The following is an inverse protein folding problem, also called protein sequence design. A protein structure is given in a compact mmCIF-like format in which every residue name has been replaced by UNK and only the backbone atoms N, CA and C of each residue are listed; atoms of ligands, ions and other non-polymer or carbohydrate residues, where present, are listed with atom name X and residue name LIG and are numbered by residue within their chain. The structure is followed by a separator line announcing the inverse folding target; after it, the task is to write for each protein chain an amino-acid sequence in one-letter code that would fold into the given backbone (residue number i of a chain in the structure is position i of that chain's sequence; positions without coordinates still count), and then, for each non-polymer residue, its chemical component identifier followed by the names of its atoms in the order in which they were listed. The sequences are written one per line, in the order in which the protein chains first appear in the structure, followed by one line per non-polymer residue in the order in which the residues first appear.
data_IF_034203076072
#
_entry.id   IF_034203076072
#
_cell.length_a   1.000
_cell.length_b   1.000
_cell.length_c   1.000
_cell.angle_alpha   90.00
_cell.angle_beta   90.00
_cell.angle_gamma   90.00
#
_symmetry.space_group_name_H-M   'P 1'
#
loop_
_entity.id
_entity.type
_entity.pdbx_description
1 polymer ?
#
# COMPACT_ATOMS: atom_id res chain seq x y z
N UNK A 1 -34.34 -62.51 103.22
CA UNK A 1 -35.26 -61.48 102.02
C UNK A 1 -34.78 -60.56 101.98
N UNK A 2 -33.82 -60.24 101.03
CA UNK A 2 -33.80 -58.79 100.23
C UNK A 2 -34.20 -59.02 98.69
N UNK A 3 -34.83 -57.89 98.23
CA UNK A 3 -36.36 -57.88 97.04
C UNK A 3 -35.13 -58.35 95.35
N UNK A 4 -36.30 -58.63 94.82
CA UNK A 4 -36.16 -58.90 93.39
C UNK A 4 -35.91 -57.34 92.46
N UNK A 5 -35.08 -57.42 91.74
CA UNK A 5 -35.03 -55.96 90.22
C UNK A 5 -35.63 -56.52 89.47
N UNK A 6 -36.04 -55.21 88.88
CA UNK A 6 -36.68 -56.40 86.76
C UNK A 6 -36.04 -55.93 86.05
N UNK A 7 -35.93 -56.41 84.97
CA UNK A 7 -35.41 -56.59 83.92
C UNK A 7 -34.99 -55.00 82.89
N UNK A 8 -34.08 -55.21 82.16
CA UNK A 8 -33.64 -53.53 80.99
C UNK A 8 -34.26 -54.08 80.15
N UNK A 9 -35.00 -52.84 79.22
CA UNK A 9 -35.22 -53.70 77.62
C UNK A 9 -33.87 -53.10 76.78
N UNK A 10 -34.12 -53.74 75.14
CA UNK A 10 -32.95 -53.07 75.24
C UNK A 10 -33.07 -51.82 73.69
N UNK A 11 -31.84 -51.22 72.84
CA UNK A 11 -31.67 -51.23 71.83
C UNK A 11 -31.41 -48.98 71.41
N UNK A 12 -30.99 -48.73 71.84
CA UNK A 12 -30.60 -47.17 71.15
C UNK A 12 -28.99 -46.81 69.91
N UNK A 13 -28.40 -47.56 69.93
CA UNK A 13 -27.31 -47.53 69.20
C UNK A 13 -26.56 -47.59 68.41
N UNK A 14 -27.49 -47.98 67.10
CA UNK A 14 -27.16 -48.06 65.64
C UNK A 14 -27.63 -46.49 64.45
N UNK A 15 -27.98 -45.16 65.75
CA UNK A 15 -28.46 -44.44 64.48
C UNK A 15 -27.39 -43.45 64.60
N UNK A 16 -26.50 -43.05 65.52
CA UNK A 16 -25.44 -41.85 65.76
C UNK A 16 -24.31 -42.14 64.55
N UNK A 17 -24.23 -43.64 64.07
CA UNK A 17 -23.17 -43.22 63.56
C UNK A 17 -22.84 -43.08 61.95
N UNK A 18 -24.48 -43.27 61.57
CA UNK A 18 -24.41 -43.30 59.84
C UNK A 18 -24.70 -41.18 60.19
N UNK A 19 -24.96 -40.66 60.90
CA UNK A 19 -24.82 -39.03 60.66
C UNK A 19 -23.64 -38.96 60.41
N UNK A 20 -22.96 -39.06 61.35
CA UNK A 20 -20.92 -38.73 61.82
C UNK A 20 -20.60 -39.34 60.56
N UNK A 21 -20.36 -40.36 59.67
CA UNK A 21 -20.12 -40.53 58.72
C UNK A 21 -20.47 -39.53 57.30
N UNK A 22 -21.86 -39.23 57.36
CA UNK A 22 -22.63 -38.59 56.20
C UNK A 22 -21.74 -37.19 56.38
N UNK A 23 -21.65 -36.67 57.22
CA UNK A 23 -21.22 -35.44 57.68
C UNK A 23 -19.70 -35.39 57.11
N UNK A 24 -18.60 -36.43 57.80
CA UNK A 24 -17.26 -36.45 57.62
C UNK A 24 -16.96 -36.04 55.93
N UNK A 25 -17.96 -37.08 54.86
CA UNK A 25 -18.08 -37.12 53.66
C UNK A 25 -18.46 -35.99 53.38
N UNK A 26 -19.36 -34.99 53.54
CA UNK A 26 -19.79 -34.07 52.89
C UNK A 26 -18.33 -32.48 53.21
N UNK A 27 -18.02 -32.52 54.78
CA UNK A 27 -16.75 -32.01 54.79
C UNK A 27 -15.32 -31.64 54.26
N UNK A 28 -15.64 -33.63 53.93
CA UNK A 28 -14.04 -33.47 53.16
C UNK A 28 -14.72 -33.30 51.53
N UNK A 29 -15.35 -33.53 51.00
CA UNK A 29 -16.34 -33.09 49.41
C UNK A 29 -15.79 -31.69 49.36
N UNK A 30 -16.16 -30.93 50.47
CA UNK A 30 -16.29 -29.65 50.46
C UNK A 30 -14.96 -28.90 50.64
N UNK A 31 -13.81 -29.46 51.41
CA UNK A 31 -12.72 -28.94 51.10
C UNK A 31 -11.89 -29.69 50.04
N UNK A 32 -12.52 -30.44 49.46
CA UNK A 32 -11.50 -31.04 48.08
C UNK A 32 -12.04 -30.04 46.75
N UNK A 33 -13.03 -29.84 47.02
CA UNK A 33 -14.09 -28.37 46.15
C UNK A 33 -13.66 -27.45 46.43
N UNK A 34 -13.15 -26.64 47.57
CA UNK A 34 -12.47 -25.82 48.12
C UNK A 34 -11.36 -25.47 47.97
N UNK A 35 -10.13 -26.32 47.38
CA UNK A 35 -8.87 -26.42 47.25
C UNK A 35 -8.96 -26.51 45.58
N UNK A 36 -9.61 -27.17 44.82
CA UNK A 36 -10.11 -27.40 43.43
C UNK A 36 -10.28 -25.88 43.06
N UNK A 37 -11.55 -25.25 43.49
CA UNK A 37 -11.62 -23.66 43.31
C UNK A 37 -10.43 -22.78 43.81
N UNK A 38 -9.84 -22.64 44.84
CA UNK A 38 -8.60 -22.20 44.94
C UNK A 38 -7.62 -22.37 43.66
N UNK A 39 -6.67 -23.79 43.76
CA UNK A 39 -6.24 -23.92 42.33
C UNK A 39 -7.09 -23.16 41.07
N UNK A 40 -8.36 -23.08 40.60
CA UNK A 40 -8.71 -22.65 39.76
C UNK A 40 -8.13 -21.02 39.69
N UNK A 41 -8.70 -20.83 41.05
CA UNK A 41 -8.87 -19.34 41.23
C UNK A 41 -7.08 -18.79 40.96
N UNK A 42 -6.08 -19.11 41.39
CA UNK A 42 -5.10 -19.06 41.84
C UNK A 42 -4.52 -19.02 39.55
N UNK A 43 -4.47 -20.09 39.08
CA UNK A 43 -4.23 -20.42 37.66
C UNK A 43 -4.99 -19.34 36.89
N UNK A 44 -6.03 -18.83 37.43
CA UNK A 44 -7.31 -17.32 37.06
C UNK A 44 -6.42 -16.25 36.60
N UNK A 45 -5.84 -15.97 38.70
CA UNK A 45 -5.16 -14.93 38.69
C UNK A 45 -3.59 -14.93 38.11
N UNK A 46 -3.00 -15.84 38.48
CA UNK A 46 -1.45 -15.92 37.75
C UNK A 46 -1.73 -15.30 35.95
N UNK A 47 -2.92 -15.37 35.57
CA UNK A 47 -3.09 -15.18 33.93
C UNK A 47 -3.68 -13.52 33.99
N UNK A 48 -4.08 -13.45 34.98
CA UNK A 48 -4.66 -11.73 34.94
C UNK A 48 -2.94 -11.04 35.51
N UNK A 49 -2.20 -11.51 35.66
CA UNK A 49 -1.07 -10.55 35.73
C UNK A 49 -1.06 -9.65 34.39
N UNK A 50 -1.18 -8.35 34.56
CA UNK A 50 -1.00 -7.18 33.70
C UNK A 50 0.58 -8.04 33.26
N UNK A 51 1.13 -7.71 31.97
CA UNK A 51 2.18 -7.59 31.10
C UNK A 51 2.55 -6.72 31.60
N UNK A 52 3.23 -6.13 32.08
CA UNK A 52 4.17 -5.17 32.37
C UNK A 52 5.26 -5.22 30.94
N UNK A 53 4.86 -4.51 30.05
CA UNK A 53 5.89 -4.28 28.84
C UNK A 53 6.23 -3.10 29.26
N UNK A 54 7.88 -2.95 28.93
CA UNK A 54 8.92 -2.92 28.72
C UNK A 54 9.32 -1.56 27.46
N UNK A 55 10.15 -0.64 27.56
CA UNK A 55 10.57 0.12 26.30
C UNK A 55 11.35 -0.38 25.84
N UNK A 56 11.37 -1.17 24.37
CA UNK A 56 12.43 -1.88 23.88
C UNK A 56 12.05 -3.05 23.95
N UNK A 57 10.64 -3.64 24.38
CA UNK A 57 10.65 -5.41 24.49
C UNK A 57 9.75 -5.72 23.36
N UNK A 58 9.64 -6.70 22.07
CA UNK A 58 9.56 -7.06 21.37
C UNK A 58 8.15 -8.28 21.43
N UNK A 59 7.15 -8.24 20.62
CA UNK A 59 6.11 -8.26 21.07
C UNK A 59 5.34 -8.77 19.89
N UNK A 60 4.53 -9.78 19.82
CA UNK A 60 3.76 -10.04 18.94
C UNK A 60 1.85 -9.77 19.14
N UNK A 61 1.30 -9.31 18.04
CA UNK A 61 0.21 -9.09 18.62
C UNK A 61 -1.02 -10.50 18.60
N UNK A 62 -1.29 -10.93 19.08
CA UNK A 62 -2.38 -12.22 18.72
C UNK A 62 -3.49 -12.27 19.79
N UNK A 63 -4.75 -11.93 18.88
CA UNK A 63 -6.31 -12.26 19.65
C UNK A 63 -5.75 -11.42 20.59
N UNK A 64 -5.64 -9.81 20.35
CA UNK A 64 -6.08 -8.81 21.17
C UNK A 64 -5.32 -8.52 22.34
N UNK A 65 -4.12 -9.10 22.42
CA UNK A 65 -2.97 -9.26 23.52
C UNK A 65 -1.94 -9.19 23.23
N UNK A 66 -0.47 -8.48 23.57
CA UNK A 66 0.60 -8.75 22.94
C UNK A 66 1.31 -10.07 23.73
N UNK A 67 1.60 -10.51 23.47
CA UNK A 67 3.04 -11.43 23.79
C UNK A 67 3.64 -11.64 24.02
N UNK A 68 5.56 -11.14 24.76
CA UNK A 68 6.48 -11.00 24.82
C UNK A 68 7.02 -12.16 24.15
N UNK A 69 8.07 -11.90 23.44
CA UNK A 69 8.93 -12.91 22.39
C UNK A 69 10.42 -11.96 22.25
N UNK A 70 11.85 -13.06 22.51
CA UNK A 70 13.04 -12.35 22.55
C UNK A 70 12.78 -11.47 20.98
N UNK A 71 13.86 -10.38 20.70
CA UNK A 71 13.68 -9.72 19.93
C UNK A 71 14.42 -10.58 18.29
N UNK A 72 15.30 -11.40 18.68
CA UNK A 72 15.77 -12.35 17.64
C UNK A 72 14.44 -13.36 17.11
N UNK A 73 14.22 -13.53 17.83
CA UNK A 73 12.60 -14.25 17.44
C UNK A 73 11.82 -13.63 15.81
N UNK A 74 11.68 -14.13 14.75
CA UNK A 74 10.80 -14.35 14.21
C UNK A 74 9.34 -13.98 14.23
N UNK A 75 8.36 -14.14 15.38
CA UNK A 75 7.45 -14.01 16.11
C UNK A 75 7.71 -12.75 16.27
N UNK A 76 8.51 -12.03 16.96
CA UNK A 76 8.21 -10.65 17.31
C UNK A 76 8.26 -9.67 16.37
N UNK A 77 7.18 -9.15 15.99
CA UNK A 77 6.59 -8.58 14.93
C UNK A 77 6.57 -6.88 15.60
N UNK A 78 6.41 -6.39 16.72
CA UNK A 78 6.45 -5.37 16.96
C UNK A 78 7.36 -4.94 18.23
N UNK A 79 8.02 -3.97 18.54
CA UNK A 79 9.14 -3.36 19.18
C UNK A 79 8.27 -2.26 20.30
N UNK A 80 8.26 -1.74 21.55
CA UNK A 80 8.17 -0.94 21.92
C UNK A 80 8.96 0.26 22.27
N UNK A 81 8.77 1.02 21.34
CA UNK A 81 9.41 2.66 21.45
C UNK A 81 9.25 3.59 22.25
N UNK A 82 7.87 4.24 22.46
CA UNK A 82 7.76 5.46 23.46
C UNK A 82 6.26 5.04 24.15
N UNK A 83 6.31 6.18 24.94
CA UNK A 83 5.17 6.32 25.88
C UNK A 83 4.58 7.42 25.55
N UNK A 84 3.42 8.09 24.60
CA UNK A 84 2.77 9.07 24.46
C UNK A 84 1.41 9.03 25.31
N UNK A 85 1.30 10.72 25.82
CA UNK A 85 0.06 10.69 26.65
C UNK A 85 -1.00 10.94 25.63
N UNK A 86 -1.92 10.45 26.35
CA UNK A 86 -3.23 10.17 25.85
C UNK A 86 -4.41 11.80 25.76
N UNK A 87 -4.33 12.13 24.49
CA UNK A 87 -4.88 13.19 24.92
C UNK A 87 -6.52 13.04 24.05
N UNK A 88 -7.37 13.07 24.81
CA UNK A 88 -9.11 13.33 24.37
C UNK A 88 -9.48 14.29 23.48
N UNK A 89 -9.93 14.40 22.55
CA UNK A 89 -10.85 13.18 21.91
C UNK A 89 -9.47 12.51 21.93
N UNK A 90 -9.40 10.83 21.46
CA UNK A 90 -8.97 9.94 20.92
C UNK A 90 -7.77 10.73 19.50
N UNK A 91 -7.72 11.56 19.12
CA UNK A 91 -6.77 11.74 17.98
C UNK A 91 -5.27 10.97 17.80
N UNK A 92 -4.68 10.60 18.68
CA UNK A 92 -3.39 10.07 18.70
C UNK A 92 -2.98 8.39 18.18
N UNK A 93 -2.90 8.57 17.40
CA UNK A 93 -1.88 7.51 16.74
C UNK A 93 -1.73 6.12 17.37
N UNK A 94 -1.06 6.54 18.80
CA UNK A 94 -0.79 5.41 19.31
C UNK A 94 -1.79 4.20 19.94
N UNK A 95 -2.92 4.55 19.72
CA UNK A 95 -4.42 3.96 20.50
C UNK A 95 -4.40 2.90 20.17
N UNK A 96 -4.33 2.27 18.99
CA UNK A 96 -5.22 0.76 17.98
C UNK A 96 -5.23 -0.18 19.33
N UNK A 97 -4.67 -0.32 19.97
CA UNK A 97 -5.25 -1.49 20.93
C UNK A 97 -5.01 -0.92 22.89
N UNK A 98 -6.17 -0.05 22.94
CA UNK A 98 -5.60 0.69 24.07
C UNK A 98 -5.57 -0.49 25.50
N UNK A 99 -6.57 -1.62 25.46
CA UNK A 99 -6.40 -2.27 27.04
C UNK A 99 -5.11 -3.37 26.67
N UNK A 100 -4.26 -3.10 25.35
CA UNK A 100 -2.83 -3.95 26.00
C UNK A 100 -1.69 -2.81 25.33
N UNK A 101 -1.66 -2.02 25.14
CA UNK A 101 -0.68 -1.06 25.38
C UNK A 101 -0.84 0.21 26.27
N UNK A 102 -1.63 -0.09 26.95
CA UNK A 102 -1.86 0.65 28.02
C UNK A 102 -0.29 0.59 29.36
N UNK A 103 0.53 1.42 29.43
CA UNK A 103 1.45 1.27 30.32
C UNK A 103 1.19 0.83 31.47
N UNK A 104 1.66 -0.12 31.70
CA UNK A 104 1.64 -0.43 33.17
C UNK A 104 2.32 0.39 34.19
N UNK A 105 1.27 1.46 35.23
CA UNK A 105 1.65 2.35 35.81
C UNK A 105 2.89 2.02 36.22
N UNK A 106 4.04 3.13 36.74
CA UNK A 106 4.72 2.81 37.85
C UNK A 106 3.82 2.94 38.51
N UNK A 107 4.32 2.55 40.07
CA UNK A 107 3.39 2.62 40.99
C UNK A 107 2.97 3.61 41.87
N UNK A 108 1.67 4.03 40.99
CA UNK A 108 1.89 5.41 41.39
C UNK A 108 0.30 5.57 42.39
N UNK A 109 0.47 6.43 43.37
CA UNK A 109 -0.75 6.18 44.44
C UNK A 109 -2.01 6.13 43.71
N UNK A 110 -2.71 5.37 44.95
CA UNK A 110 -4.18 4.98 44.54
C UNK A 110 -5.14 6.62 43.85
N UNK A 111 -5.63 6.33 42.61
CA UNK A 111 -6.95 6.69 41.91
C UNK A 111 -6.07 7.28 40.81
N UNK A 112 -5.10 7.54 40.16
CA UNK A 112 -4.57 7.90 38.88
C UNK A 112 -4.74 6.95 37.73
N UNK A 113 -5.47 6.92 37.06
CA UNK A 113 -5.92 5.94 35.70
C UNK A 113 -4.32 6.53 34.61
N UNK A 114 -3.67 5.23 34.14
CA UNK A 114 -2.49 5.85 33.56
C UNK A 114 -3.01 6.75 31.56
N UNK A 115 -2.80 7.77 31.94
CA UNK A 115 -2.80 8.84 30.64
C UNK A 115 -1.74 8.72 29.80
N UNK A 116 -1.61 7.19 29.35
CA UNK A 116 -0.03 7.61 28.13
C UNK A 116 -0.59 6.07 27.79
N UNK A 117 0.01 5.72 26.89
CA UNK A 117 -0.15 4.39 26.02
C UNK A 117 1.08 4.14 25.34
N UNK A 118 1.72 2.93 25.30
CA UNK A 118 2.89 2.63 24.27
C UNK A 118 2.41 2.51 22.78
N UNK A 119 3.79 3.31 22.00
CA UNK A 119 3.95 2.85 20.62
C UNK A 119 4.59 1.85 20.42
N UNK A 120 3.93 0.84 19.80
CA UNK A 120 4.38 -0.06 18.44
C UNK A 120 5.07 0.21 16.95
N UNK A 121 6.60 0.36 17.29
CA UNK A 121 7.36 0.02 15.70
C UNK A 121 7.07 -1.32 15.28
N UNK A 122 6.59 -1.28 14.23
CA UNK A 122 6.84 -3.03 13.18
C UNK A 122 8.16 -3.45 13.24
N UNK A 123 8.49 -4.58 13.69
CA UNK A 123 9.93 -5.57 13.18
C UNK A 123 10.15 -5.75 11.68
N UNK A 124 11.39 -6.03 11.18
CA UNK A 124 11.59 -6.85 10.14
C UNK A 124 11.05 -7.76 9.89
N UNK A 125 10.74 -8.58 10.97
CA UNK A 125 10.01 -9.45 10.63
C UNK A 125 8.31 -9.54 10.12
N UNK A 126 7.78 -8.05 10.75
CA UNK A 126 6.52 -8.16 10.66
C UNK A 126 6.50 -7.87 8.74
N UNK A 127 5.68 -9.01 8.09
CA UNK A 127 5.37 -8.66 7.05
C UNK A 127 3.84 -7.74 6.00
N UNK A 128 3.10 -7.75 6.96
CA UNK A 128 1.73 -6.89 6.82
C UNK A 128 1.73 -5.32 7.27
N UNK A 129 2.75 -4.93 7.87
CA UNK A 129 2.73 -3.45 8.87
C UNK A 129 3.44 -2.77 7.64
N UNK A 130 3.23 -1.78 6.90
CA UNK A 130 3.52 -1.10 6.24
C UNK A 130 4.96 -0.54 6.56
N UNK A 131 4.94 -0.15 8.17
CA UNK A 131 5.95 0.23 8.94
C UNK A 131 6.90 -0.42 8.70
N UNK A 132 7.06 -1.31 8.85
CA UNK A 132 8.37 -2.49 8.77
C UNK A 132 8.87 -2.79 7.36
N UNK A 133 8.14 -1.70 5.92
CA UNK A 133 8.76 -2.01 5.01
C UNK A 133 10.13 -1.26 4.55
N UNK A 134 10.75 -1.88 3.50
CA UNK A 134 12.08 -0.93 3.55
C UNK A 134 12.08 -1.08 1.82
N UNK A 135 13.28 0.47 1.52
CA UNK A 135 13.44 0.77 0.06
C UNK A 135 14.04 -1.12 -0.43
N UNK A 136 13.78 -1.67 -1.38
CA UNK A 136 14.29 -2.83 -2.03
C UNK A 136 12.86 -4.02 -2.10
N UNK A 137 12.34 -3.84 -1.18
CA UNK A 137 11.46 -4.64 -0.97
C UNK A 137 10.09 -4.78 -1.57
N UNK A 138 10.13 -6.10 -1.87
CA UNK A 138 8.65 -6.65 -2.75
C UNK A 138 7.64 -6.77 -2.21
N UNK A 139 6.62 -6.04 -2.28
CA UNK A 139 5.32 -6.21 -2.06
C UNK A 139 4.06 -6.89 -2.90
N UNK A 140 3.07 -7.04 -2.35
CA UNK A 140 1.97 -7.62 -2.99
C UNK A 140 0.68 -6.69 -2.36
N UNK A 141 0.06 -6.35 -3.60
CA UNK A 141 -0.48 -4.86 -2.81
C UNK A 141 -2.16 -5.31 -3.12
N UNK A 142 -3.41 -5.51 -2.04
CA UNK A 142 -4.26 -5.84 -2.50
C UNK A 142 -5.24 -4.58 -2.57
N UNK A 143 -6.12 -4.85 -2.99
CA UNK A 143 -7.65 -3.43 -2.85
C UNK A 143 -7.04 -2.49 -3.62
N UNK A 144 -7.45 -1.54 -3.33
CA UNK A 144 -7.02 -0.25 -3.45
C UNK A 144 -5.49 0.20 -2.53
N UNK A 145 -4.86 -0.80 -1.74
CA UNK A 145 -3.59 -0.24 -1.12
C UNK A 145 -4.36 -0.69 0.41
N UNK A 146 -5.61 -1.63 0.52
CA UNK A 146 -5.92 -1.91 1.56
C UNK A 146 -5.16 -2.75 2.75
N UNK A 147 -4.36 -3.46 1.38
CA UNK A 147 -3.08 -4.50 2.42
C UNK A 147 -1.83 -4.30 1.78
N UNK A 148 -0.94 -4.41 2.28
CA UNK A 148 0.71 -3.98 1.62
C UNK A 148 1.10 -4.99 2.44
N UNK A 149 1.73 -6.13 1.65
CA UNK A 149 1.91 -7.63 2.53
C UNK A 149 3.50 -7.71 1.45
N UNK A 150 4.92 -7.84 2.60
CA UNK A 150 6.15 -7.96 2.40
C UNK A 150 6.18 -9.19 1.02
N UNK A 151 6.53 -9.87 0.30
CA UNK A 151 6.67 -11.07 -0.70
C UNK A 151 8.33 -11.35 -0.90
N UNK A 152 8.45 -12.23 -1.15
CA UNK A 152 10.11 -12.41 -1.78
C UNK A 152 9.83 -11.91 -3.07
N UNK A 153 10.33 -10.85 -4.01
CA UNK A 153 10.90 -10.37 -4.87
C UNK A 153 11.02 -11.40 -6.31
N UNK A 154 11.37 -12.40 -5.79
CA UNK A 154 11.16 -13.61 -7.03
C UNK A 154 9.98 -14.52 -7.31
N UNK A 155 8.51 -14.52 -6.44
CA UNK A 155 7.40 -15.46 -6.79
C UNK A 155 6.28 -14.46 -7.09
N UNK A 156 6.30 -12.92 -7.32
CA UNK A 156 4.99 -12.62 -8.09
C UNK A 156 5.69 -11.34 -9.39
N UNK A 157 4.75 -11.96 -10.40
CA UNK A 157 4.63 -11.16 -11.56
C UNK A 157 4.11 -9.96 -11.51
N UNK A 158 3.29 -9.90 -10.34
CA UNK A 158 2.05 -8.84 -9.71
C UNK A 158 2.48 -7.96 -8.72
N UNK A 159 3.67 -7.99 -8.25
CA UNK A 159 4.54 -7.17 -7.39
C UNK A 159 4.49 -5.60 -8.06
N UNK A 160 4.79 -5.16 -6.30
CA UNK A 160 5.59 -3.54 -6.06
C UNK A 160 6.63 -4.45 -5.82
N UNK A 161 7.88 -3.32 -6.12
CA UNK A 161 9.34 -2.84 -5.29
C UNK A 161 9.01 -1.74 -4.61
N UNK A 162 8.97 -1.68 -3.42
CA UNK A 162 8.83 -0.12 -2.26
C UNK A 162 10.26 0.34 -2.65
N UNK A 163 9.95 1.56 -3.20
CA UNK A 163 11.15 2.59 -3.42
C UNK A 163 11.50 3.28 -2.44
N UNK A 164 10.35 3.72 -1.48
CA UNK A 164 10.47 4.77 0.04
C UNK A 164 8.93 4.10 0.50
N UNK A 165 9.15 4.79 1.99
CA UNK A 165 8.69 4.56 3.12
C UNK A 165 8.13 5.96 3.55
N UNK A 166 7.09 6.66 3.34
CA UNK A 166 6.93 8.26 3.76
C UNK A 166 6.01 8.13 5.40
N UNK A 167 6.31 8.54 5.98
CA UNK A 167 5.81 8.72 7.72
C UNK A 167 4.57 9.80 7.65
N UNK A 168 4.13 9.94 8.29
CA UNK A 168 2.74 10.83 8.28
C UNK A 168 2.14 10.68 9.97
N UNK A 169 2.07 11.86 10.20
CA UNK A 169 1.36 12.33 12.02
C UNK A 169 -0.40 11.87 11.28
N UNK A 170 -1.14 12.31 9.83
CA UNK A 170 -2.15 11.56 9.27
C UNK A 170 -2.09 11.81 7.83
N UNK A 171 -2.59 10.72 7.26
CA UNK A 171 -2.72 11.13 5.69
C UNK A 171 -3.10 12.35 4.96
N UNK A 172 -2.43 12.94 4.77
CA UNK A 172 -2.74 14.48 4.29
C UNK A 172 -3.50 14.11 2.84
N UNK A 173 -4.62 14.87 2.47
CA UNK A 173 -5.39 14.64 1.18
C UNK A 173 -4.69 15.44 -0.50
N UNK A 174 -3.72 15.89 0.42
CA UNK A 174 -2.72 16.88 -0.78
C UNK A 174 -1.39 15.75 -0.56
N UNK A 175 -1.12 14.78 -0.25
CA UNK A 175 -0.06 14.83 0.09
C UNK A 175 1.26 14.31 -1.08
N UNK A 176 2.23 15.20 -1.43
CA UNK A 176 2.86 14.88 -2.23
C UNK A 176 4.25 14.19 -1.84
N UNK A 177 4.23 13.07 -1.00
CA UNK A 177 4.69 11.91 -0.61
C UNK A 177 5.66 11.49 -1.09
N UNK A 178 5.63 10.49 -2.31
CA UNK A 178 6.16 10.63 -3.02
C UNK A 178 7.30 11.51 -3.98
N UNK A 179 7.07 12.66 -3.99
CA UNK A 179 7.69 13.32 -4.80
C UNK A 179 9.57 13.52 -4.98
N UNK A 180 10.08 13.56 -3.71
CA UNK A 180 11.03 13.24 -3.99
C UNK A 180 11.90 12.15 -4.43
N UNK A 181 11.07 11.24 -4.85
CA UNK A 181 10.87 9.69 -5.46
C UNK A 181 10.95 9.61 -6.93
N UNK A 182 11.35 9.75 -7.78
CA UNK A 182 11.11 9.74 -9.08
C UNK A 182 10.90 8.33 -9.58
N UNK A 183 11.61 7.52 -9.24
CA UNK A 183 10.65 6.02 -9.62
C UNK A 183 9.65 5.57 -8.98
N UNK A 184 8.58 6.41 -8.48
CA UNK A 184 7.63 5.88 -7.95
C UNK A 184 6.55 5.99 -9.03
N UNK A 185 5.99 4.91 -9.04
CA UNK A 185 4.91 4.50 -9.86
C UNK A 185 3.47 4.91 -9.60
N UNK A 186 3.50 4.01 -8.12
CA UNK A 186 2.43 4.11 -7.65
C UNK A 186 2.78 4.78 -5.81
N UNK A 187 1.54 5.48 -5.23
CA UNK A 187 1.46 5.47 -3.75
C UNK A 187 0.15 4.62 -3.43
N UNK A 188 0.35 4.02 -1.41
CA UNK A 188 -0.78 3.63 -1.32
C UNK A 188 -0.44 4.30 0.24
N UNK A 189 -1.45 4.98 0.32
CA UNK A 189 -1.43 5.52 2.06
C UNK A 189 -2.28 4.09 3.05
N UNK A 190 -1.74 3.98 3.63
CA UNK A 190 -1.95 2.91 4.68
C UNK A 190 -1.46 2.96 6.45
N UNK A 191 -2.48 2.81 7.18
CA UNK A 191 -2.46 3.17 8.94
C UNK A 191 -1.13 1.89 9.29
N UNK A 192 -0.20 2.27 10.26
CA UNK A 192 0.62 1.43 10.42
C UNK A 192 0.26 1.52 12.24
N UNK A 193 0.78 0.28 13.05
CA UNK A 193 0.79 0.36 14.28
C UNK A 193 1.57 1.09 14.88
N UNK A 194 1.05 1.53 15.88
CA UNK A 194 1.54 2.98 16.50
C UNK A 194 0.81 4.15 15.76
N UNK A 195 -0.09 3.62 14.72
CA UNK A 195 -1.03 4.64 14.30
C UNK A 195 -0.29 5.89 13.47
N UNK A 196 1.06 6.03 13.23
CA UNK A 196 1.25 6.67 12.17
C UNK A 196 0.59 6.16 10.67
N UNK A 197 0.27 7.52 10.14
CA UNK A 197 -0.50 7.46 8.60
C UNK A 197 1.59 6.92 7.57
N UNK A 198 1.48 5.84 6.92
CA UNK A 198 2.27 5.75 6.37
C UNK A 198 2.15 5.66 4.91
N UNK A 199 2.73 6.18 3.85
CA UNK A 199 2.49 6.44 2.29
C UNK A 199 4.01 5.35 2.18
N UNK A 200 3.58 4.28 0.76
CA UNK A 200 4.46 3.33 0.89
C UNK A 200 4.56 3.98 -0.93
N UNK A 201 5.38 4.33 -1.39
CA UNK A 201 6.06 4.68 -2.86
C UNK A 201 6.45 3.27 -3.02
N UNK A 202 6.28 2.88 -4.59
CA UNK A 202 6.07 1.61 -5.63
C UNK A 202 6.24 2.01 -6.53
N UNK A 203 7.74 0.94 -7.20
CA UNK A 203 7.37 0.86 -8.38
C UNK A 203 6.70 -0.60 -9.06
N UNK A 204 6.32 -0.79 -10.23
CA UNK A 204 6.15 -2.06 -10.87
C UNK A 204 7.60 -2.99 -11.16
N UNK A 205 6.94 -4.07 -10.34
CA UNK A 205 8.17 -4.86 -11.01
C UNK A 205 8.06 -6.20 -11.95
N UNK A 206 6.78 -6.05 -12.71
CA UNK A 206 7.01 -6.53 -14.09
C UNK A 206 7.68 -5.62 -15.04
N UNK A 207 8.95 -5.76 -15.87
CA UNK A 207 9.39 -5.10 -16.57
C UNK A 207 8.27 -4.87 -17.77
N UNK A 208 7.35 -5.57 -17.97
CA UNK A 208 6.77 -5.30 -19.38
C UNK A 208 5.25 -4.23 -18.73
N UNK A 209 4.93 -3.97 -17.41
CA UNK A 209 3.81 -2.83 -17.17
C UNK A 209 3.90 -1.84 -17.73
N UNK A 210 3.11 -1.29 -18.74
CA UNK A 210 3.10 0.16 -19.31
C UNK A 210 3.17 1.01 -18.07
N UNK A 211 2.62 0.80 -17.18
CA UNK A 211 3.19 2.22 -16.24
C UNK A 211 3.94 1.86 -15.66
N UNK A 212 5.11 1.32 -15.85
CA UNK A 212 6.42 1.17 -15.20
C UNK A 212 7.80 1.75 -16.37
N UNK A 213 6.74 2.15 -17.51
CA UNK A 213 7.48 2.67 -19.21
C UNK A 213 8.29 3.80 -18.29
N UNK A 214 9.33 3.96 -19.03
CA UNK A 214 10.25 4.79 -19.64
C UNK A 214 10.17 5.53 -20.31
N UNK A 215 10.73 6.97 -20.76
CA UNK A 215 10.40 7.79 -21.87
C UNK A 215 11.14 6.91 -22.93
N UNK A 216 10.71 6.78 -24.19
CA UNK A 216 11.61 5.95 -25.34
C UNK A 216 10.76 4.75 -25.48
N UNK A 217 9.97 3.92 -24.32
CA UNK A 217 10.03 1.97 -24.46
C UNK A 217 8.36 2.44 -24.98
N UNK A 218 8.26 1.39 -26.07
CA UNK A 218 7.00 1.19 -26.88
C UNK A 218 6.40 0.10 -25.95
N UNK A 219 5.25 0.12 -26.60
CA UNK A 219 3.40 -0.61 -25.74
C UNK A 219 2.87 -1.22 -27.32
N UNK A 220 1.89 -2.23 -27.33
CA UNK A 220 1.47 -2.44 -27.49
C UNK A 220 -0.07 -1.59 -28.36
N UNK A 221 -1.05 -1.58 -29.03
CA UNK A 221 -1.71 -0.83 -29.58
C UNK A 221 -2.60 -0.99 -27.90
N UNK A 222 -3.23 -1.84 -27.34
CA UNK A 222 -4.16 -2.50 -26.49
C UNK A 222 -3.25 -1.81 -25.40
N UNK A 223 -2.47 -1.36 -24.90
CA UNK A 223 -1.69 -1.39 -23.93
C UNK A 223 -2.01 -2.08 -22.33
N UNK A 224 -1.75 -3.83 -23.72
CA UNK A 224 -1.23 -4.94 -22.84
C UNK A 224 -0.11 -4.99 -21.99
N UNK A 225 0.87 -4.50 -22.30
CA UNK A 225 2.65 -4.39 -22.02
C UNK A 225 3.18 -4.12 -22.71
N UNK A 226 4.51 -3.64 -22.17
CA UNK A 226 5.98 -3.33 -23.03
C UNK A 226 6.17 -4.89 -24.03
N UNK A 227 6.84 -3.93 -24.98
CA UNK A 227 7.16 -4.43 -26.29
C UNK A 227 8.48 -4.25 -26.87
N UNK A 228 9.23 -4.77 -27.74
CA UNK A 228 10.32 -4.06 -28.18
C UNK A 228 9.67 -3.08 -29.24
N UNK A 229 10.81 -2.01 -29.55
CA UNK A 229 10.08 -1.16 -30.34
C UNK A 229 10.18 -1.33 -31.96
N UNK A 230 10.75 -2.59 -31.97
CA UNK A 230 11.39 -2.62 -33.76
C UNK A 230 10.42 -4.07 -33.40
N UNK A 231 8.79 -4.62 -32.74
CA UNK A 231 8.20 -5.53 -33.18
C UNK A 231 7.19 -4.85 -34.01
N UNK A 232 6.68 -5.93 -34.46
CA UNK A 232 5.51 -5.87 -35.42
C UNK A 232 4.26 -5.03 -34.30
N UNK A 233 4.26 -5.32 -33.28
CA UNK A 233 3.35 -5.29 -32.46
C UNK A 233 3.25 -3.81 -32.18
N UNK A 234 4.52 -3.38 -31.90
CA UNK A 234 4.73 -1.99 -31.20
C UNK A 234 3.88 -1.27 -31.96
N UNK A 235 2.87 -0.34 -31.68
CA UNK A 235 2.22 0.97 -31.72
C UNK A 235 2.36 2.30 -31.25
N UNK A 236 2.63 1.73 -30.18
CA UNK A 236 2.79 3.09 -29.07
C UNK A 236 4.31 3.47 -28.68
N UNK A 237 4.85 4.35 -28.35
CA UNK A 237 5.85 4.86 -27.78
C UNK A 237 5.83 5.87 -26.73
N UNK A 238 6.12 5.55 -25.31
CA UNK A 238 6.59 6.77 -24.40
C UNK A 238 7.29 7.99 -24.66
N UNK A 239 6.48 9.58 -24.84
CA UNK A 239 7.35 10.36 -25.25
C UNK A 239 7.28 11.24 -24.03
N UNK A 240 6.42 10.97 -23.07
CA UNK A 240 6.51 11.62 -21.49
C UNK A 240 6.37 10.78 -20.55
N UNK A 241 6.76 10.42 -19.38
CA UNK A 241 5.98 10.05 -18.33
C UNK A 241 6.08 11.37 -16.98
N UNK A 242 5.07 11.35 -16.09
CA UNK A 242 4.47 12.78 -15.48
C UNK A 242 4.40 11.88 -14.09
N UNK A 243 5.05 12.35 -12.81
CA UNK A 243 3.94 12.36 -11.62
C UNK A 243 3.36 13.93 -11.39
N UNK A 244 1.52 13.47 -11.61
CA UNK A 244 0.99 14.37 -11.03
C UNK A 244 0.54 14.60 -9.42
N UNK A 245 -0.05 15.36 -8.88
CA UNK A 245 -0.61 14.99 -7.66
C UNK A 245 -1.71 15.96 -7.96
N UNK A 246 -2.77 15.86 -8.93
CA UNK A 246 -4.20 16.21 -9.42
C UNK A 246 -4.68 15.50 -10.20
N UNK A 247 -5.23 14.36 -10.44
CA UNK A 247 -6.15 13.85 -11.29
C UNK A 247 -6.78 15.01 -12.38
N UNK A 248 -6.13 14.62 -13.70
CA UNK A 248 -6.20 15.71 -14.66
C UNK A 248 -7.97 15.37 -15.10
N UNK A 249 -8.89 16.70 -15.04
CA UNK A 249 -10.78 16.27 -15.70
C UNK A 249 -10.63 15.23 -17.16
N UNK A 250 -9.57 16.13 -17.85
CA UNK A 250 -9.16 15.32 -19.10
C UNK A 250 -7.59 14.64 -19.45
N UNK A 251 -7.88 13.95 -20.43
CA UNK A 251 -6.13 13.84 -20.52
C UNK A 251 -5.18 14.63 -21.27
N UNK A 252 -4.17 14.93 -20.60
CA UNK A 252 -2.98 16.27 -21.09
C UNK A 252 -2.07 15.74 -21.32
N UNK A 253 -1.67 16.08 -22.34
CA UNK A 253 -0.13 15.70 -22.36
C UNK A 253 0.17 17.43 -23.03
N UNK A 254 0.51 18.54 -22.25
CA UNK A 254 0.61 19.95 -22.45
C UNK A 254 2.96 19.89 -22.75
N UNK A 255 2.91 20.68 -23.76
CA UNK A 255 4.32 20.47 -24.21
C UNK A 255 4.49 19.29 -24.77
N UNK A 256 4.04 17.90 -25.14
CA UNK A 256 4.74 16.99 -25.84
C UNK A 256 4.27 16.38 -27.02
N UNK A 257 5.51 16.74 -28.11
CA UNK A 257 5.10 16.81 -29.62
C UNK A 257 4.29 15.34 -29.88
N UNK A 258 3.29 15.37 -31.41
CA UNK A 258 3.07 14.29 -31.45
C UNK A 258 2.30 13.34 -30.35
N UNK A 259 2.13 13.33 -29.00
CA UNK A 259 1.17 12.15 -28.10
C UNK A 259 -0.07 12.10 -28.70
N UNK A 260 -0.58 10.81 -28.80
CA UNK A 260 -1.53 10.24 -29.35
C UNK A 260 -2.73 9.90 -28.45
N UNK A 261 -2.09 9.27 -27.33
CA UNK A 261 -2.71 8.69 -26.37
C UNK A 261 -1.98 9.25 -25.14
N UNK A 262 -2.87 9.13 -24.09
CA UNK A 262 -2.58 8.78 -22.69
C UNK A 262 -2.92 7.97 -21.70
N UNK A 263 -1.81 7.41 -21.17
CA UNK A 263 -2.72 6.05 -19.74
C UNK A 263 -2.07 6.87 -18.64
N UNK A 264 -3.04 6.72 -17.63
CA UNK A 264 -2.51 7.11 -16.04
C UNK A 264 -2.95 6.02 -14.77
N UNK A 265 -1.99 6.05 -13.96
CA UNK A 265 -2.27 5.18 -12.86
C UNK A 265 -2.54 6.05 -11.95
N UNK A 266 -3.33 6.06 -11.06
CA UNK A 266 -3.68 6.55 -9.56
C UNK A 266 -4.70 5.31 -8.74
N UNK A 267 -4.17 6.10 -7.42
CA UNK A 267 -4.87 5.84 -6.28
C UNK A 267 -6.01 6.54 -5.83
N UNK A 268 -7.40 6.13 -5.49
CA UNK A 268 -8.26 7.27 -4.83
C UNK A 268 -8.00 7.28 -3.46
N UNK A 269 -6.62 6.78 -2.70
CA UNK A 269 -6.29 7.28 -0.88
C UNK A 269 -4.94 8.00 -1.01
N UNK A 270 -4.41 8.42 -2.37
CA UNK A 270 -3.30 9.20 -2.21
C UNK A 270 -3.04 10.29 -3.69
N UNK A 271 -2.48 11.53 -3.48
CA UNK A 271 -2.45 11.97 -4.39
C UNK A 271 -1.87 11.93 -5.89
N UNK A 272 -1.30 11.20 -5.50
CA UNK A 272 -0.12 10.50 -7.21
C UNK A 272 -0.71 9.57 -7.97
N UNK A 273 -1.29 10.47 -8.97
CA UNK A 273 -1.13 10.18 -10.48
C UNK A 273 0.05 9.93 -11.27
N UNK A 274 0.38 8.98 -12.00
CA UNK A 274 1.33 8.75 -12.75
C UNK A 274 1.12 8.98 -14.85
N UNK A 275 1.17 9.79 -15.04
CA UNK A 275 0.22 9.95 -16.06
C UNK A 275 1.50 9.51 -17.54
N UNK A 276 0.85 9.25 -18.34
CA UNK A 276 2.14 8.68 -19.55
C UNK A 276 1.55 9.04 -20.86
N UNK A 277 2.43 9.97 -21.67
CA UNK A 277 1.82 10.57 -23.27
C UNK A 277 2.26 9.43 -23.90
N UNK A 278 1.89 9.29 -24.88
CA UNK A 278 2.04 7.99 -25.60
C UNK A 278 1.90 8.39 -27.32
N UNK A 279 3.24 8.56 -28.04
CA UNK A 279 2.30 8.71 -28.93
C UNK A 279 3.10 7.46 -30.80
N UNK A 280 2.91 7.76 -31.92
CA UNK A 280 3.51 6.48 -32.82
C UNK A 280 4.58 6.08 -32.56
N UNK A 281 4.47 4.99 -32.14
CA UNK A 281 5.80 3.73 -32.24
C UNK A 281 6.84 4.15 -33.43
N UNK A 282 6.51 4.33 -34.29
CA UNK A 282 7.23 5.04 -35.64
C UNK A 282 8.34 5.93 -35.00
N UNK A 283 9.27 5.90 -35.44
CA UNK A 283 10.47 7.24 -35.12
C UNK A 283 10.30 9.02 -36.21
N UNK A 284 9.93 7.92 -37.24
CA UNK A 284 9.58 8.31 -38.32
C UNK A 284 8.30 8.91 -38.94
N UNK A 285 7.75 8.85 -37.77
CA UNK A 285 6.08 9.17 -37.97
C UNK A 285 6.04 11.06 -38.38
N UNK A 286 5.18 11.43 -39.31
CA UNK A 286 5.32 12.88 -39.61
C UNK A 286 4.88 13.58 -38.54
N UNK A 287 4.01 13.17 -37.44
CA UNK A 287 3.85 13.75 -36.43
C UNK A 287 5.01 14.08 -35.82
N UNK A 288 6.22 13.65 -35.86
CA UNK A 288 7.40 14.04 -34.71
C UNK A 288 8.12 14.89 -36.04
N UNK A 289 7.88 15.13 -37.39
CA UNK A 289 8.83 16.16 -37.90
C UNK A 289 9.11 17.77 -37.24
N UNK A 290 10.18 17.92 -37.55
CA UNK A 290 10.49 19.52 -37.18
C UNK A 290 10.89 20.64 -38.50
N UNK A 291 10.20 21.53 -38.75
CA UNK A 291 11.40 22.54 -39.95
C UNK A 291 12.62 22.11 -40.60
N UNK A 292 12.76 22.03 -41.77
CA UNK A 292 13.64 21.22 -42.69
C UNK A 292 12.90 20.05 -43.09
N UNK A 293 12.91 19.00 -41.93
CA UNK A 293 12.14 17.73 -42.36
C UNK A 293 11.60 17.11 -43.29
N UNK A 294 12.24 16.15 -44.41
CA UNK A 294 11.50 16.01 -45.45
C UNK A 294 10.38 14.81 -45.30
N UNK A 295 9.38 14.85 -45.83
CA UNK A 295 8.47 14.13 -45.78
C UNK A 295 7.67 12.97 -47.02
N UNK A 296 7.61 11.97 -47.25
CA UNK A 296 7.09 11.01 -48.09
C UNK A 296 5.39 11.38 -48.41
N UNK A 297 4.69 11.85 -49.21
CA UNK A 297 3.20 11.84 -49.42
C UNK A 297 3.05 10.98 -49.93
N UNK A 298 2.08 10.39 -48.66
CA UNK A 298 1.07 9.15 -48.60
C UNK A 298 0.04 9.37 -49.71
N UNK A 299 0.02 10.69 -50.26
CA UNK A 299 -1.09 10.65 -51.12
C UNK A 299 -2.66 11.46 -50.10
N UNK A 300 -3.43 11.59 -50.45
CA UNK A 300 -4.71 12.29 -49.93
C UNK A 300 -5.02 11.60 -48.91
N UNK A 301 -5.17 11.68 -47.48
CA UNK A 301 -5.26 10.86 -46.55
C UNK A 301 -5.09 11.10 -45.01
N UNK A 302 -5.49 10.20 -43.98
CA UNK A 302 -4.88 11.00 -42.48
C UNK A 302 -2.92 10.77 -42.21
N UNK A 303 -2.95 11.71 -41.52
CA UNK A 303 -1.46 11.80 -41.08
C UNK A 303 -0.41 10.42 -40.55
N UNK A 304 -1.10 9.44 -40.86
CA UNK A 304 -0.54 8.03 -40.41
C UNK A 304 -0.59 7.62 -41.66
N UNK A 305 -0.02 8.31 -43.19
CA UNK A 305 0.44 7.51 -44.22
C UNK A 305 1.42 8.43 -44.98
N UNK A 306 1.81 9.96 -43.67
CA UNK A 306 3.20 10.44 -44.23
C UNK A 306 4.25 9.92 -43.14
N UNK A 307 5.36 9.83 -43.68
CA UNK A 307 6.78 9.83 -42.69
C UNK A 307 7.72 10.21 -43.51
N UNK A 308 8.79 11.03 -41.98
CA UNK A 308 10.00 11.38 -42.13
C UNK A 308 11.20 10.34 -43.13
N UNK A 309 11.61 11.00 -43.96
CA UNK A 309 12.36 10.13 -45.11
C UNK A 309 14.07 11.27 -45.45
N UNK A 310 14.69 10.46 -45.75
CA UNK A 310 16.16 11.36 -46.52
C UNK A 310 15.63 12.38 -47.01
N UNK A 311 15.98 13.53 -46.81
CA UNK A 311 15.77 14.96 -47.51
C UNK A 311 16.44 14.29 -49.48
N UNK A 312 17.55 13.45 -49.04
CA UNK A 312 18.11 13.02 -50.73
C UNK A 312 17.69 12.47 -51.20
N UNK A 313 16.56 11.17 -50.46
CA UNK A 313 15.79 10.72 -51.29
C UNK A 313 14.84 10.98 -52.04
N UNK A 314 14.74 10.37 -53.58
CA UNK A 314 14.02 10.47 -54.54
C UNK A 314 12.19 10.94 -54.03
N UNK A 315 11.84 9.89 -53.25
CA UNK A 315 10.74 9.89 -52.61
C UNK A 315 10.18 11.06 -52.21
N UNK A 316 10.99 11.81 -51.69
CA UNK A 316 11.36 13.22 -50.25
C UNK A 316 10.13 13.94 -51.18
N UNK A 317 9.07 13.97 -51.15
CA UNK A 317 7.94 14.59 -51.92
C UNK A 317 7.93 15.82 -51.53
N UNK A 318 7.99 16.85 -50.72
CA UNK A 318 7.72 17.63 -49.26
C UNK A 318 8.49 17.98 -48.41
N UNK A 319 8.71 19.06 -47.57
CA UNK A 319 9.60 19.38 -46.72
C UNK A 319 8.87 20.45 -45.90
N UNK A 320 9.23 20.15 -44.62
CA UNK A 320 8.00 21.32 -43.50
C UNK A 320 8.74 22.34 -43.42
N UNK A 321 8.17 23.05 -44.06
CA UNK A 321 8.41 24.70 -43.77
C UNK A 321 7.75 25.63 -42.43
N UNK A 322 6.56 25.14 -42.09
CA UNK A 322 6.47 25.24 -40.63
C UNK A 322 5.46 24.55 -39.74
N UNK A 323 5.10 24.50 -38.57
CA UNK A 323 4.90 23.63 -37.68
C UNK A 323 4.34 24.29 -36.14
N UNK A 324 3.14 24.05 -35.82
CA UNK A 324 2.34 24.87 -34.40
C UNK A 324 1.78 23.88 -33.88
N UNK A 325 1.37 24.02 -32.46
CA UNK A 325 0.52 23.36 -31.30
C UNK A 325 -0.77 23.85 -32.00
N UNK A 326 -1.65 23.72 -32.91
CA UNK A 326 -2.72 24.20 -32.87
C UNK A 326 -3.09 23.83 -34.37
N UNK A 327 -4.20 22.68 -34.29
CA UNK A 327 -4.98 22.01 -35.53
C UNK A 327 -5.84 23.00 -36.83
N UNK A 328 -5.44 23.94 -36.70
CA UNK A 328 -6.16 25.06 -37.31
C UNK A 328 -5.80 25.12 -39.09
N UNK A 329 -5.00 24.98 -39.28
CA UNK A 329 -4.51 24.74 -41.03
C UNK A 329 -3.88 25.90 -41.30
N UNK A 330 -3.79 26.56 -40.32
CA UNK A 330 -2.90 28.21 -40.92
C UNK A 330 -1.83 28.09 -41.01
N UNK A 331 -1.48 27.67 -42.24
CA UNK A 331 -0.37 27.69 -42.77
C UNK A 331 -0.10 28.84 -44.09
N UNK A 332 1.18 29.33 -44.08
CA UNK A 332 2.15 30.48 -44.23
C UNK A 332 2.11 30.39 -45.69
N UNK A 333 2.27 31.91 -47.02
CA UNK A 333 2.23 31.28 -48.38
C UNK A 333 2.92 30.65 -48.66
N UNK A 334 2.61 29.71 -49.59
CA UNK A 334 4.12 28.98 -50.50
C UNK A 334 3.89 27.32 -49.65
N UNK A 335 2.73 27.45 -48.91
CA UNK A 335 2.60 26.00 -48.29
C UNK A 335 1.64 25.05 -49.84
N UNK A 336 2.08 23.85 -49.91
CA UNK A 336 1.93 23.30 -50.50
C UNK A 336 0.39 21.95 -50.80
N UNK A 337 0.40 22.38 -49.02
CA UNK A 337 -0.33 21.04 -48.37
C UNK A 337 0.15 20.87 -46.78
N UNK A 338 -0.69 20.65 -45.79
CA UNK A 338 -0.25 20.57 -44.66
C UNK A 338 -1.52 19.25 -43.88
N UNK A 339 -0.76 18.83 -42.58
CA UNK A 339 -0.63 18.05 -42.14
C UNK A 339 -1.56 18.18 -40.73
N UNK A 340 -2.79 18.67 -40.59
CA UNK A 340 -3.59 18.50 -39.27
C UNK A 340 -4.12 17.06 -38.20
N UNK A 341 -3.87 17.55 -37.11
CA UNK A 341 -4.36 16.56 -36.25
C UNK A 341 -4.61 16.40 -34.70
N UNK A 342 -6.11 16.49 -34.26
CA UNK A 342 -6.18 16.11 -33.02
C UNK A 342 -6.42 14.76 -32.50
N UNK A 343 -5.25 14.86 -31.34
CA UNK A 343 -5.71 13.85 -30.74
C UNK A 343 -6.84 13.64 -29.30
N UNK A 344 -6.68 14.70 -29.14
CA UNK A 344 -7.59 14.78 -27.48
C UNK A 344 -6.81 14.91 -26.16
N UNK A 345 -5.44 14.94 -26.75
CA UNK A 345 -4.40 14.24 -25.43
C UNK A 345 -3.88 15.80 -25.61
N UNK A 346 -3.49 16.39 -26.55
CA UNK A 346 -2.62 17.79 -27.10
C UNK A 346 -3.78 18.59 -27.24
N UNK A 347 -3.38 19.78 -27.57
CA UNK A 347 -3.44 20.99 -28.41
C UNK A 347 -4.24 20.60 -29.82
N UNK A 348 -3.47 19.84 -30.18
CA UNK A 348 -3.23 19.22 -31.50
C UNK A 348 -2.06 19.55 -32.14
N UNK A 349 -1.89 19.46 -33.70
CA UNK A 349 -0.56 19.72 -34.41
C UNK A 349 -1.37 20.37 -35.81
N UNK A 350 -0.64 20.97 -36.58
CA UNK A 350 -0.88 22.00 -38.24
C UNK A 350 0.77 21.41 -38.39
N UNK A 351 1.10 20.34 -39.35
CA UNK A 351 2.20 20.79 -40.02
C UNK A 351 2.33 21.15 -41.75
N UNK A 352 2.81 22.72 -42.22
CA UNK A 352 2.55 22.82 -43.22
C UNK A 352 4.16 22.71 -44.20
N UNK A 353 3.79 22.59 -45.46
CA UNK A 353 4.34 21.12 -46.56
C UNK A 353 4.25 22.27 -47.39
N UNK A 354 5.83 22.56 -48.10
CA UNK A 354 6.29 22.65 -49.59
C UNK A 354 6.49 21.87 -49.99
N UNK A 355 6.35 21.73 -51.60
CA UNK A 355 6.81 21.07 -52.60
C UNK A 355 8.57 21.18 -53.02
N UNK A 356 8.80 20.00 -52.92
CA UNK A 356 10.32 19.95 -53.50
C UNK A 356 10.65 19.77 -54.54
#
# INVERSE_FOLDING_TARGET
MPPTEPARPPGAKRFLGRHRLALAIVAFSAGVLLAAASVLVALRHDRDTEIALAVNDCVAIESERPIEYPCTEDRATYRIVAREDIVWPVDSACLKFQNSTEAVPEPAAAGEQPDTALCLAPTRSNTTDPGALQAGDCVEVKGAGDSIIRVQCRQSPLGSRVVATELHRQIPVTDQACRAQPLTRSAFAHPSLGGRAIVVCVEPTDPRAVIGADVGDCADRNLGGLVACDSPSAALRALAVRSLYQRPESPQCPDVFGASAFTMNHNDKTDLVVGICLGPADPNAALYSVVGDCLTNGGPGPASRSFRIDCTDPAAADEVIERHESPDNNCPSGTSSSITWTPGVTAGITVCLARR
#
